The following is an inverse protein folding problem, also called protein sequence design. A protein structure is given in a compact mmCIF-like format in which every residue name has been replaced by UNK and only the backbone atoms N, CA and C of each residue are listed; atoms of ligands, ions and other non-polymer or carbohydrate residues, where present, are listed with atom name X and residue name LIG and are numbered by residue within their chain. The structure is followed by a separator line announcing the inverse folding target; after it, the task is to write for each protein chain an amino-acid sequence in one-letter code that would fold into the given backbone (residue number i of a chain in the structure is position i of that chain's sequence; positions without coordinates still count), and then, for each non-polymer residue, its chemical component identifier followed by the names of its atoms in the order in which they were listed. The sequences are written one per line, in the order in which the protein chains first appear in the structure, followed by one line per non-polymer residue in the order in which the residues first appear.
data_IF_364098678819
#
_entry.id   IF_364098678819
#
_cell.length_a   1.000
_cell.length_b   1.000
_cell.length_c   1.000
_cell.angle_alpha   90.00
_cell.angle_beta   90.00
_cell.angle_gamma   90.00
#
_symmetry.space_group_name_H-M   'P 1'
#
loop_
_entity.id
_entity.type
_entity.pdbx_description
1 polymer ?
#
# COMPACT_ATOMS: atom_id res chain seq x y z
N UNK A 1 -0.37 31.47 -21.45
CA UNK A 1 -1.76 31.10 -21.39
C UNK A 1 -1.56 29.41 -20.72
N UNK A 2 -2.35 29.68 -19.73
CA UNK A 2 -1.97 28.40 -18.14
C UNK A 2 -2.85 27.09 -19.32
N UNK A 3 -2.43 25.85 -19.30
CA UNK A 3 -3.16 24.45 -19.99
C UNK A 3 -3.90 24.45 -18.17
N UNK A 4 -5.46 24.37 -19.03
CA UNK A 4 -6.79 23.94 -18.25
C UNK A 4 -6.56 22.37 -17.92
N UNK A 5 -6.56 22.36 -16.97
CA UNK A 5 -6.15 21.42 -16.36
C UNK A 5 -7.56 20.30 -16.58
N UNK A 6 -7.99 19.49 -17.44
CA UNK A 6 -8.96 18.66 -17.93
C UNK A 6 -9.51 18.45 -16.15
N UNK A 7 -10.46 18.89 -16.01
CA UNK A 7 -11.29 18.46 -15.08
C UNK A 7 -12.32 17.59 -15.17
N UNK A 8 -12.53 16.10 -14.82
CA UNK A 8 -13.24 14.94 -15.16
C UNK A 8 -14.48 15.57 -15.22
N UNK A 9 -15.88 15.12 -16.24
CA UNK A 9 -16.96 15.87 -16.77
C UNK A 9 -17.41 14.73 -15.62
N UNK A 10 -18.85 16.13 -14.91
CA UNK A 10 -19.83 15.63 -13.60
C UNK A 10 -20.06 14.04 -14.02
N UNK A 11 -20.48 13.56 -14.65
CA UNK A 11 -20.94 12.62 -15.32
C UNK A 11 -19.86 11.09 -14.91
N UNK A 12 -18.67 11.47 -15.21
CA UNK A 12 -17.71 10.13 -14.82
C UNK A 12 -17.45 10.72 -13.51
N UNK A 13 -17.21 11.26 -12.98
CA UNK A 13 -17.68 11.79 -11.79
C UNK A 13 -18.48 10.89 -10.60
N UNK A 14 -19.56 10.71 -11.27
CA UNK A 14 -21.13 10.36 -10.51
C UNK A 14 -21.19 8.90 -10.96
N UNK A 15 -20.63 8.55 -12.04
CA UNK A 15 -20.68 6.92 -12.33
C UNK A 15 -19.86 6.25 -11.46
N UNK A 16 -18.50 6.96 -11.13
CA UNK A 16 -17.52 6.46 -10.16
C UNK A 16 -17.86 6.40 -9.13
N UNK A 17 -18.76 7.46 -8.85
CA UNK A 17 -19.12 7.15 -6.97
C UNK A 17 -20.21 6.58 -7.07
N UNK A 18 -20.99 6.45 -7.35
CA UNK A 18 -22.32 5.18 -7.44
C UNK A 18 -21.60 4.01 -7.56
N UNK A 19 -20.37 3.35 -8.50
CA UNK A 19 -19.88 2.37 -8.27
C UNK A 19 -18.99 1.43 -6.90
N UNK A 20 -18.47 2.69 -6.79
CA UNK A 20 -18.06 2.87 -5.89
C UNK A 20 -18.73 2.40 -4.11
N UNK A 21 -19.92 3.38 -4.09
CA UNK A 21 -20.71 2.85 -3.28
C UNK A 21 -21.43 1.39 -3.31
N UNK A 22 -22.00 0.94 -4.68
CA UNK A 22 -22.18 0.09 -4.82
C UNK A 22 -21.40 -1.16 -4.08
N UNK A 23 -20.11 -0.96 -4.29
CA UNK A 23 -18.90 -2.26 -3.90
C UNK A 23 -19.03 -1.94 -2.87
N UNK A 24 -18.89 -1.18 -1.86
CA UNK A 24 -18.56 -0.69 -0.80
C UNK A 24 -19.92 -1.34 0.05
N UNK A 25 -21.22 -0.96 0.13
CA UNK A 25 -22.48 -1.41 0.54
C UNK A 25 -22.52 -2.38 1.12
N UNK A 26 -22.17 -3.77 0.95
CA UNK A 26 -21.46 -5.05 1.61
C UNK A 26 -21.05 -4.98 2.82
N UNK A 27 -19.87 -4.12 2.53
CA UNK A 27 -18.67 -4.20 4.15
C UNK A 27 -19.41 -2.85 5.20
N UNK A 28 -20.41 -2.14 4.47
CA UNK A 28 -20.85 -1.17 5.58
C UNK A 28 -22.17 -2.10 6.26
N UNK A 29 -22.65 -3.18 5.74
CA UNK A 29 -23.75 -3.79 5.87
C UNK A 29 -23.61 -5.00 6.93
N UNK A 30 -22.01 -5.21 7.01
CA UNK A 30 -21.35 -6.75 7.43
C UNK A 30 -21.59 -7.89 6.28
N UNK A 31 -22.77 -7.86 5.18
CA UNK A 31 -22.94 -8.78 4.27
C UNK A 31 -21.36 -9.26 3.67
N UNK A 32 -20.85 -10.10 4.67
CA UNK A 32 -19.61 -10.69 4.17
C UNK A 32 -19.24 -11.74 2.86
N UNK A 33 -20.33 -12.80 3.17
CA UNK A 33 -20.96 -13.61 1.85
C UNK A 33 -20.76 -12.60 0.11
N UNK A 34 -21.60 -11.37 0.26
CA UNK A 34 -21.40 -10.49 -1.15
C UNK A 34 -20.53 -10.13 -1.16
N UNK A 35 -19.37 -9.91 -0.60
CA UNK A 35 -17.89 -9.53 -0.59
C UNK A 35 -17.12 -10.65 -1.53
N UNK A 36 -17.20 -11.84 -0.59
CA UNK A 36 -16.49 -13.30 -1.23
C UNK A 36 -17.43 -14.44 -0.63
N UNK A 37 -18.02 -15.25 -0.79
CA UNK A 37 -18.31 -16.41 -0.61
C UNK A 37 -18.00 -17.22 0.61
N UNK A 38 -16.27 -17.25 0.28
CA UNK A 38 -15.80 -17.32 1.44
C UNK A 38 -15.17 -17.08 2.71
N UNK A 39 -15.56 -16.03 2.75
CA UNK A 39 -14.70 -14.91 3.73
C UNK A 39 -15.43 -15.10 5.03
N UNK A 40 -16.95 -15.29 5.47
CA UNK A 40 -17.64 -15.57 6.13
C UNK A 40 -17.06 -16.79 7.14
N UNK A 41 -16.42 -17.50 6.72
CA UNK A 41 -15.65 -19.08 6.92
C UNK A 41 -14.07 -18.14 7.54
N UNK A 42 -13.25 -17.83 6.49
CA UNK A 42 -12.15 -17.32 6.53
C UNK A 42 -12.07 -16.67 8.33
N UNK A 43 -13.21 -15.18 8.50
CA UNK A 43 -13.05 -14.46 9.57
C UNK A 43 -13.57 -15.63 10.80
N UNK A 44 -14.15 -16.43 10.56
CA UNK A 44 -14.62 -17.90 11.79
C UNK A 44 -13.05 -18.05 11.52
N UNK A 45 -12.39 -18.54 11.39
CA UNK A 45 -10.86 -19.21 11.51
C UNK A 45 -9.86 -18.14 12.04
N UNK A 46 -10.16 -16.65 11.65
CA UNK A 46 -9.51 -16.02 12.46
C UNK A 46 -9.46 -15.66 13.71
N UNK A 47 -11.05 -15.76 14.35
CA UNK A 47 -11.33 -15.52 15.17
C UNK A 47 -11.05 -16.71 16.10
N UNK A 48 -11.02 -18.20 15.76
CA UNK A 48 -10.72 -19.20 16.26
C UNK A 48 -9.56 -19.07 16.87
N UNK A 49 -8.46 -18.46 16.23
CA UNK A 49 -7.20 -18.21 16.59
C UNK A 49 -7.04 -17.11 17.14
N UNK A 50 -8.23 -16.56 17.58
CA UNK A 50 -7.82 -15.50 18.72
C UNK A 50 -7.52 -13.97 18.11
N UNK A 51 -7.48 -14.24 16.77
CA UNK A 51 -7.48 -12.96 15.79
C UNK A 51 -8.39 -11.21 16.69
N UNK A 52 -9.84 -11.79 17.08
CA UNK A 52 -10.76 -11.18 17.21
C UNK A 52 -10.22 -10.46 19.11
N UNK A 53 -9.59 -11.05 19.81
CA UNK A 53 -8.89 -10.93 21.17
C UNK A 53 -7.81 -9.91 21.65
N UNK A 54 -7.20 -9.72 20.48
CA UNK A 54 -6.00 -9.43 20.11
C UNK A 54 -6.34 -7.51 20.39
N UNK A 55 -5.86 -6.88 20.91
CA UNK A 55 -5.93 -5.43 20.72
C UNK A 55 -4.88 -4.96 19.98
N UNK A 56 -5.40 -4.11 19.20
CA UNK A 56 -4.34 -3.67 17.82
C UNK A 56 -4.94 -2.10 17.91
N UNK A 57 -4.37 -1.20 18.26
CA UNK A 57 -4.37 0.40 18.22
C UNK A 57 -5.43 0.78 18.50
N UNK A 58 -6.98 0.95 17.25
CA UNK A 58 -7.81 1.53 17.51
C UNK A 58 -9.15 0.38 17.57
N UNK A 59 -8.57 -0.89 17.59
CA UNK A 59 -9.89 -2.17 17.46
C UNK A 59 -9.10 -3.36 17.18
N UNK A 60 -10.05 -4.17 17.55
CA UNK A 60 -8.84 -6.06 18.07
C UNK A 60 -8.20 -6.24 16.46
N UNK A 61 -7.28 -6.87 16.68
CA UNK A 61 -6.21 -6.89 15.13
C UNK A 61 -7.11 -7.91 14.16
N UNK A 62 -8.14 -8.69 14.31
CA UNK A 62 -9.34 -8.86 13.49
C UNK A 62 -9.90 -7.94 12.38
N UNK A 63 -10.20 -7.13 12.97
CA UNK A 63 -10.69 -5.68 12.58
C UNK A 63 -9.69 -4.81 11.72
N UNK A 64 -8.47 -4.82 12.08
CA UNK A 64 -7.45 -4.54 11.08
C UNK A 64 -7.33 -5.25 10.32
N UNK A 65 -7.50 -6.21 10.00
CA UNK A 65 -7.14 -7.43 9.19
C UNK A 65 -8.21 -7.32 8.06
N UNK A 66 -9.62 -7.10 8.33
CA UNK A 66 -10.76 -6.89 7.80
C UNK A 66 -10.85 -5.55 6.59
N UNK A 67 -10.26 -4.66 7.46
CA UNK A 67 -10.11 -2.90 7.41
C UNK A 67 -9.17 -3.33 6.39
N UNK A 68 -8.14 -3.77 6.36
CA UNK A 68 -6.79 -4.02 5.03
C UNK A 68 -7.69 -4.71 3.83
N UNK A 69 -8.13 -5.81 4.32
CA UNK A 69 -9.04 -6.86 3.05
C UNK A 69 -10.04 -5.72 2.27
N UNK A 70 -10.65 -5.07 3.27
CA UNK A 70 -11.60 -3.89 2.28
C UNK A 70 -11.37 -3.19 1.76
N UNK A 71 -9.72 -2.36 2.12
CA UNK A 71 -8.84 -1.11 1.20
C UNK A 71 -8.46 -1.53 -0.22
N UNK A 72 -7.64 -2.73 0.20
CA UNK A 72 -7.52 -3.86 -0.83
C UNK A 72 -8.37 -4.01 -2.02
N UNK A 73 -9.92 -4.95 -1.61
CA UNK A 73 -11.15 -5.15 -2.60
C UNK A 73 -11.15 -3.82 -2.98
N UNK A 74 -11.67 -2.70 -2.71
CA UNK A 74 -12.09 -1.37 -3.30
C UNK A 74 -10.78 -1.35 -4.04
N UNK A 75 -9.65 -1.32 -4.06
CA UNK A 75 -8.54 -1.18 -4.63
C UNK A 75 -8.47 -1.85 -5.96
N UNK A 76 -9.17 -2.66 -5.71
CA UNK A 76 -9.58 -3.98 -7.02
C UNK A 76 -8.29 -4.74 -7.35
N UNK A 77 -7.88 -4.82 -5.97
CA UNK A 77 -6.38 -5.76 -5.88
C UNK A 77 -7.11 -7.40 -6.00
N UNK A 78 -6.09 -7.97 -6.81
CA UNK A 78 -6.22 -9.67 -7.13
C UNK A 78 -6.75 -10.14 -5.90
N UNK A 79 -6.92 -10.84 -5.99
CA UNK A 79 -7.93 -12.02 -4.83
C UNK A 79 -6.94 -12.68 -3.86
N UNK A 80 -5.50 -13.22 -4.35
CA UNK A 80 -4.13 -13.43 -3.43
C UNK A 80 -3.66 -12.53 -3.01
N UNK A 81 -3.71 -10.86 -3.38
CA UNK A 81 -3.47 -9.86 -2.73
C UNK A 81 -4.26 -9.04 -1.14
N UNK A 82 -5.49 -9.31 -2.03
CA UNK A 82 -6.34 -9.13 -0.83
C UNK A 82 -6.76 -10.37 0.58
N UNK A 83 -6.36 -11.39 -0.09
CA UNK A 83 -6.49 -12.53 1.21
C UNK A 83 -4.55 -12.34 1.87
N UNK A 84 -3.77 -12.04 1.19
CA UNK A 84 -2.49 -11.83 1.50
C UNK A 84 -3.07 -10.38 2.82
N UNK A 85 -3.74 -9.40 2.30
CA UNK A 85 -4.03 -8.41 3.26
C UNK A 85 -4.60 -8.94 4.71
N UNK A 86 -5.53 -9.88 4.08
CA UNK A 86 -6.80 -10.54 5.49
C UNK A 86 -5.56 -11.31 6.28
N UNK A 87 -4.66 -11.86 5.57
CA UNK A 87 -3.78 -13.13 6.78
C UNK A 87 -2.19 -12.29 6.86
N UNK A 88 -1.79 -10.79 6.65
CA UNK A 88 -0.72 -10.49 6.09
C UNK A 88 0.44 -10.42 7.67
N UNK A 89 -0.46 -10.79 8.80
CA UNK A 89 0.28 -11.08 10.05
C UNK A 89 0.00 -12.88 10.68
N UNK A 90 -0.51 -13.24 10.29
CA UNK A 90 -0.84 -14.71 10.33
C UNK A 90 0.14 -15.39 11.04
N UNK A 91 1.81 -15.24 10.87
CA UNK A 91 2.95 -15.66 11.20
C UNK A 91 4.14 -15.06 12.37
N UNK A 92 3.12 -13.74 12.62
CA UNK A 92 3.96 -12.56 13.05
C UNK A 92 5.00 -11.95 12.04
N UNK A 93 5.26 -10.72 11.81
CA UNK A 93 5.92 -9.77 11.10
C UNK A 93 7.04 -9.26 11.97
N UNK A 94 8.04 -8.13 10.65
CA UNK A 94 8.99 -7.27 11.04
C UNK A 94 8.67 -6.01 11.80
N UNK A 95 7.30 -6.08 11.88
CA UNK A 95 7.10 -4.76 12.99
C UNK A 95 6.05 -5.41 13.85
N UNK A 96 5.42 -6.08 14.10
CA UNK A 96 4.97 -6.52 15.44
C UNK A 96 4.94 -8.28 15.66
N UNK A 97 5.68 -8.43 17.00
CA UNK A 97 6.01 -10.06 17.25
C UNK A 97 4.63 -10.51 18.05
N UNK A 98 3.63 -10.72 16.74
CA UNK A 98 2.12 -11.30 17.17
C UNK A 98 1.80 -12.03 16.28
N UNK A 99 1.60 -13.25 16.21
CA UNK A 99 1.45 -15.04 15.51
C UNK A 99 0.54 -15.37 16.33
N UNK A 100 -1.11 -15.21 15.04
CA UNK A 100 -1.74 -16.35 15.31
C UNK A 100 -1.92 -17.86 14.58
N UNK A 101 -1.03 -18.04 13.85
CA UNK A 101 -0.47 -18.93 13.10
C UNK A 101 0.82 -19.59 13.65
N UNK A 102 1.09 -21.10 14.34
CA UNK A 102 2.62 -21.18 14.54
C UNK A 102 3.20 -21.25 12.94
N UNK A 103 4.32 -20.26 12.85
CA UNK A 103 4.97 -20.59 11.66
C UNK A 103 5.73 -21.68 10.91
N UNK A 104 5.85 -22.11 12.23
CA UNK A 104 6.70 -23.42 12.14
C UNK A 104 5.79 -24.61 11.42
N UNK A 105 4.29 -25.01 11.77
CA UNK A 105 3.45 -25.67 11.49
C UNK A 105 1.67 -25.15 10.68
N UNK A 106 1.83 -24.04 11.13
CA UNK A 106 0.22 -23.30 10.57
C UNK A 106 0.56 -23.02 8.99
N UNK A 107 1.73 -23.09 8.34
CA UNK A 107 1.29 -22.61 6.61
C UNK A 107 0.51 -23.57 6.12
N UNK A 108 0.38 -24.76 6.17
CA UNK A 108 -0.61 -25.99 5.08
C UNK A 108 -1.65 -25.64 5.61
N UNK A 109 -2.07 -24.96 6.97
CA UNK A 109 -3.54 -24.57 7.36
C UNK A 109 -4.00 -23.67 6.55
N UNK A 110 -3.27 -22.62 6.59
CA UNK A 110 -3.30 -21.43 6.09
C UNK A 110 -3.70 -21.64 4.86
N UNK A 111 -2.59 -22.25 4.15
CA UNK A 111 -2.53 -22.52 2.48
C UNK A 111 -3.80 -23.37 1.76
N UNK A 112 -4.55 -24.00 2.56
CA UNK A 112 -5.60 -24.64 3.25
C UNK A 112 -7.12 -23.94 2.91
N UNK A 113 -6.81 -23.08 3.51
CA UNK A 113 -8.11 -21.88 3.62
C UNK A 113 -8.04 -20.90 2.36
N UNK A 114 -6.93 -20.09 1.94
CA UNK A 114 -6.19 -18.47 1.01
C UNK A 114 -5.71 -19.44 -0.01
N UNK A 115 -5.72 -21.29 -0.33
CA UNK A 115 -4.74 -21.29 -1.78
C UNK A 115 -3.21 -21.00 -1.78
N UNK A 116 -2.52 -21.67 -2.57
CA UNK A 116 -1.04 -21.49 -2.25
C UNK A 116 -0.64 -20.13 -2.47
N UNK A 117 -1.29 -19.65 -3.74
CA UNK A 117 -0.85 -18.24 -4.15
C UNK A 117 -1.12 -17.28 -2.70
N UNK A 118 -1.91 -17.15 -2.62
CA UNK A 118 -1.88 -15.99 -1.09
C UNK A 118 -1.14 -16.76 -0.56
N UNK A 119 -0.92 -17.93 -0.14
CA UNK A 119 -0.31 -18.17 1.28
C UNK A 119 1.20 -17.91 0.96
N UNK A 120 1.69 -18.09 -0.11
CA UNK A 120 3.05 -17.60 -0.75
C UNK A 120 3.66 -16.32 -0.50
N UNK A 121 2.15 -15.02 -0.64
CA UNK A 121 2.49 -13.95 -0.15
C UNK A 121 2.31 -13.51 1.39
N UNK A 122 1.37 -13.88 1.69
CA UNK A 122 1.01 -13.54 3.52
C UNK A 122 2.43 -14.39 3.72
N UNK A 123 3.28 -15.71 3.27
CA UNK A 123 4.48 -16.03 3.97
C UNK A 123 5.98 -15.09 3.86
N UNK A 124 6.14 -14.56 2.56
CA UNK A 124 6.68 -13.33 2.08
C UNK A 124 6.93 -12.16 3.19
N UNK A 125 5.10 -11.86 3.53
CA UNK A 125 5.35 -10.47 3.80
C UNK A 125 5.33 -10.46 5.16
N UNK A 126 5.80 -11.41 6.04
CA UNK A 126 5.83 -12.16 7.82
C UNK A 126 7.17 -12.38 7.37
N UNK A 127 7.87 -12.82 6.52
CA UNK A 127 9.89 -13.32 7.11
C UNK A 127 10.89 -11.94 6.44
N UNK A 128 10.16 -11.05 4.99
CA UNK A 128 10.40 -10.05 4.45
C UNK A 128 11.22 -8.84 5.70
N UNK A 129 12.43 -8.23 5.96
CA UNK A 129 12.85 -6.95 6.41
C UNK A 129 11.85 -5.66 5.79
N UNK A 130 10.70 -5.95 5.95
CA UNK A 130 9.64 -4.47 5.14
C UNK A 130 10.58 -2.95 5.26
N UNK A 131 11.02 -2.83 6.86
CA UNK A 131 11.21 -1.69 7.05
C UNK A 131 12.46 -0.68 5.94
N UNK A 132 13.48 -1.94 5.97
CA UNK A 132 14.70 -1.93 5.38
C UNK A 132 13.78 -1.63 3.77
N UNK A 133 13.42 -2.66 3.27
CA UNK A 133 13.19 -2.26 1.56
C UNK A 133 11.95 -1.59 1.43
N UNK A 134 11.21 -1.47 2.29
CA UNK A 134 10.06 -0.09 1.92
C UNK A 134 10.76 1.27 2.14
N UNK A 135 11.07 1.39 3.66
CA UNK A 135 11.65 2.79 3.92
C UNK A 135 12.81 3.10 3.93
N UNK A 136 13.95 2.64 3.97
CA UNK A 136 15.14 2.68 3.53
C UNK A 136 16.10 2.82 2.38
N UNK A 137 16.01 1.50 1.72
CA UNK A 137 16.04 0.88 0.50
C UNK A 137 15.22 1.83 -0.78
N UNK A 138 13.81 2.23 -0.56
CA UNK A 138 12.84 2.92 -1.57
C UNK A 138 12.68 4.15 -0.93
N UNK A 139 11.98 4.19 -0.15
CA UNK A 139 10.84 5.55 -0.06
C UNK A 139 11.87 6.19 0.66
N UNK A 140 12.88 6.58 1.23
CA UNK A 140 13.91 7.68 1.08
C UNK A 140 15.30 7.80 0.49
N UNK A 141 15.28 6.58 -0.38
CA UNK A 141 16.18 7.05 -1.64
C UNK A 141 15.84 8.29 -2.44
N UNK A 142 14.33 8.60 -2.53
CA UNK A 142 13.80 9.66 -3.18
C UNK A 142 13.35 11.25 -3.10
N UNK A 143 13.63 12.19 -3.61
CA UNK A 143 13.27 13.31 -3.07
C UNK A 143 11.46 13.35 -3.88
N UNK A 144 10.76 14.49 -3.40
CA UNK A 144 9.51 14.92 -3.81
C UNK A 144 10.13 15.46 -5.18
N UNK A 145 10.74 16.24 -5.38
CA UNK A 145 10.90 16.62 -6.69
C UNK A 145 11.23 15.81 -8.08
N UNK A 146 11.72 14.87 -7.34
CA UNK A 146 12.75 13.42 -8.24
C UNK A 146 11.18 12.55 -8.56
N UNK A 147 10.86 12.21 -7.73
CA UNK A 147 9.32 11.58 -8.00
C UNK A 147 8.50 11.88 -9.39
N UNK A 148 8.15 13.40 -8.94
CA UNK A 148 7.62 14.11 -10.02
C UNK A 148 7.62 14.27 -11.43
N UNK A 149 8.95 14.28 -11.13
CA UNK A 149 10.06 14.37 -12.39
C UNK A 149 10.12 12.94 -13.29
N UNK A 150 10.26 11.53 -12.18
CA UNK A 150 10.40 10.39 -12.56
C UNK A 150 8.45 9.99 -12.79
N UNK A 151 7.74 10.33 -12.48
CA UNK A 151 6.38 9.91 -13.00
C UNK A 151 6.05 10.75 -14.06
N UNK A 152 6.47 11.72 -14.24
CA UNK A 152 6.16 12.69 -15.47
C UNK A 152 7.01 11.80 -16.49
N UNK A 153 8.56 11.76 -16.69
CA UNK A 153 9.21 10.75 -17.94
C UNK A 153 8.92 9.50 -17.73
N UNK A 154 8.45 8.92 -17.12
CA UNK A 154 7.88 7.47 -16.84
C UNK A 154 6.83 7.07 -17.93
N UNK A 155 5.97 8.47 -18.24
CA UNK A 155 4.51 7.99 -18.44
C UNK A 155 4.82 8.12 -20.31
N UNK A 156 5.81 9.19 -20.43
CA UNK A 156 6.50 8.92 -21.90
C UNK A 156 7.22 8.09 -22.47
N UNK A 157 7.78 7.25 -21.29
CA UNK A 157 8.52 6.32 -21.86
C UNK A 157 8.07 5.27 -22.33
N UNK A 158 6.49 5.01 -21.05
CA UNK A 158 5.45 3.60 -21.36
C UNK A 158 4.51 4.06 -22.89
N UNK A 159 4.22 5.17 -23.05
CA UNK A 159 3.73 5.17 -24.39
C UNK A 159 4.49 4.72 -25.31
N UNK A 160 5.85 5.72 -25.32
CA UNK A 160 7.11 5.37 -26.29
C UNK A 160 6.82 3.89 -26.93
N UNK A 161 7.30 2.87 -25.91
CA UNK A 161 7.40 1.37 -25.31
C UNK A 161 6.14 0.67 -26.31
N UNK A 162 5.30 1.56 -25.70
CA UNK A 162 4.09 0.70 -26.55
C UNK A 162 3.71 0.93 -28.08
N UNK A 163 3.35 2.77 -28.15
CA UNK A 163 3.07 3.24 -29.78
C UNK A 163 4.25 3.03 -30.70
N UNK A 164 5.18 3.46 -30.18
CA UNK A 164 6.39 3.31 -31.22
C UNK A 164 7.90 2.35 -31.03
N UNK A 165 7.81 1.56 -30.56
CA UNK A 165 8.73 0.65 -30.07
C UNK A 165 10.17 0.91 -29.72
N UNK A 166 10.14 2.11 -28.59
CA UNK A 166 11.27 2.98 -28.13
C UNK A 166 11.58 2.39 -26.47
N UNK A 167 12.90 1.65 -26.46
CA UNK A 167 13.20 0.90 -25.44
C UNK A 167 14.11 1.90 -24.69
N UNK A 168 14.19 2.87 -24.04
CA UNK A 168 15.76 3.88 -23.63
C UNK A 168 15.83 3.12 -22.42
N UNK A 169 17.07 2.15 -21.73
CA UNK A 169 17.63 1.63 -21.07
C UNK A 169 18.52 2.52 -20.19
N UNK A 170 18.60 3.95 -21.23
CA UNK A 170 19.66 4.78 -20.56
C UNK A 170 19.08 6.26 -19.51
N UNK A 171 17.80 5.95 -19.51
CA UNK A 171 16.92 7.01 -18.92
C UNK A 171 16.84 7.16 -17.41
N UNK A 172 17.46 8.27 -16.82
CA UNK A 172 18.04 8.29 -15.64
C UNK A 172 16.89 7.58 -14.35
N UNK A 173 15.35 7.45 -14.53
CA UNK A 173 14.54 7.16 -13.69
C UNK A 173 14.50 6.28 -13.54
N UNK A 174 14.55 5.67 -14.99
CA UNK A 174 14.61 3.51 -15.38
C UNK A 174 16.24 3.45 -14.18
N UNK A 175 16.73 3.89 -14.61
CA UNK A 175 18.54 3.73 -13.74
C UNK A 175 18.21 3.79 -12.74
N UNK A 176 17.92 4.78 -12.09
CA UNK A 176 17.71 5.15 -11.01
C UNK A 176 16.63 3.92 -9.90
N UNK A 177 15.93 3.55 -10.60
CA UNK A 177 14.66 2.30 -10.34
C UNK A 177 15.49 1.20 -10.18
N UNK A 178 16.27 0.78 -11.47
CA UNK A 178 16.75 -0.49 -11.70
C UNK A 178 17.85 -0.76 -10.47
N UNK A 179 18.58 0.35 -9.75
CA UNK A 179 19.79 0.60 -8.90
C UNK A 179 18.96 -0.14 -7.65
N UNK A 180 18.16 0.58 -7.04
CA UNK A 180 17.36 -0.18 -5.97
C UNK A 180 16.13 -1.02 -6.29
N UNK A 181 15.82 -1.84 -6.87
CA UNK A 181 14.75 -2.66 -7.50
C UNK A 181 15.02 -3.33 -8.65
N UNK A 182 16.24 -4.21 -8.55
CA UNK A 182 16.43 -4.52 -9.99
C UNK A 182 15.50 -6.14 -10.54
N UNK A 183 15.50 -6.18 -12.03
CA UNK A 183 14.79 -6.90 -12.86
C UNK A 183 14.49 -8.24 -11.88
N UNK A 184 15.39 -8.71 -12.18
CA UNK A 184 15.79 -9.86 -11.29
C UNK A 184 15.35 -9.99 -9.66
N UNK A 185 14.96 -8.83 -9.45
CA UNK A 185 14.70 -8.86 -8.01
C UNK A 185 15.32 -8.70 -6.55
N UNK A 186 15.38 -8.42 -5.40
CA UNK A 186 16.41 -8.36 -4.41
C UNK A 186 16.04 -9.28 -3.42
N UNK A 187 17.77 -9.65 -3.52
CA UNK A 187 18.35 -10.69 -2.33
C UNK A 187 17.98 -9.50 -0.42
N UNK A 188 17.13 -10.45 0.02
CA UNK A 188 17.27 -10.05 1.88
C UNK A 188 17.34 -11.35 2.12
N UNK A 189 17.07 -10.98 4.11
CA UNK A 189 17.39 -11.97 4.57
C UNK A 189 16.25 -12.25 5.54
N UNK A 190 15.93 -13.64 5.68
CA UNK A 190 14.91 -13.44 6.49
C UNK A 190 15.12 -13.29 7.90
N UNK A 191 14.20 -12.60 8.46
CA UNK A 191 13.89 -11.68 9.94
C UNK A 191 14.00 -12.56 10.92
N UNK A 192 14.29 -14.55 10.96
CA UNK A 192 14.49 -15.49 11.78
C UNK A 192 15.17 -15.88 11.89
N UNK A 193 15.66 -16.55 10.26
CA UNK A 193 16.82 -17.41 10.02
C UNK A 193 18.52 -16.95 9.70
N UNK A 194 18.14 -15.45 9.23
CA UNK A 194 19.01 -15.10 8.42
C UNK A 194 19.02 -15.74 7.32
N UNK A 195 18.78 -16.45 6.58
CA UNK A 195 18.70 -17.01 4.92
C UNK A 195 18.03 -16.32 4.20
N UNK A 196 18.85 -16.40 2.93
CA UNK A 196 18.58 -15.29 1.64
C UNK A 196 17.34 -15.52 1.09
N UNK A 197 16.52 -14.38 1.08
CA UNK A 197 15.25 -14.62 0.31
C UNK A 197 15.31 -14.02 -0.51
N UNK A 198 15.38 -14.73 -1.95
CA UNK A 198 14.94 -13.59 -3.77
C UNK A 198 13.44 -12.68 -3.02
N UNK A 199 12.68 -11.56 -3.74
CA UNK A 199 11.70 -10.89 -3.65
C UNK A 199 11.66 -10.67 -5.14
N UNK A 200 11.29 -10.79 -5.50
CA UNK A 200 10.68 -10.08 -7.35
C UNK A 200 10.26 -8.59 -7.23
N UNK A 201 10.14 -8.02 -7.54
CA UNK A 201 10.17 -7.01 -8.47
C UNK A 201 8.92 -6.68 -7.97
N UNK A 202 7.81 -7.48 -8.35
CA UNK A 202 6.54 -7.41 -8.49
C UNK A 202 6.09 -7.80 -6.80
N UNK A 203 7.16 -8.73 -6.39
CA UNK A 203 6.03 -8.94 -4.83
C UNK A 203 6.78 -7.56 -3.66
N UNK A 204 7.83 -6.93 -4.48
CA UNK A 204 7.99 -5.56 -3.96
C UNK A 204 6.80 -4.65 -3.90
N UNK A 205 6.34 -4.85 -4.98
CA UNK A 205 5.16 -3.69 -5.30
C UNK A 205 3.95 -4.36 -4.79
N UNK A 206 3.66 -5.38 -4.65
CA UNK A 206 2.62 -5.71 -4.14
C UNK A 206 2.87 -5.16 -2.32
N UNK A 207 3.79 -5.23 -1.35
CA UNK A 207 4.43 -4.81 -0.17
C UNK A 207 4.12 -3.48 -0.28
N UNK A 208 4.45 -2.27 -1.39
CA UNK A 208 4.19 -1.28 -1.15
C UNK A 208 2.66 -1.04 -1.45
N UNK A 209 1.93 -1.60 -1.75
CA UNK A 209 0.45 -1.60 -2.42
C UNK A 209 -0.10 -2.20 -0.39
N UNK A 210 0.18 -2.77 0.15
CA UNK A 210 0.02 -3.52 1.45
C UNK A 210 0.38 -2.08 1.89
N UNK A 211 1.62 -1.60 2.62
CA UNK A 211 1.72 -1.06 3.61
C UNK A 211 1.49 0.01 3.13
N UNK A 212 0.86 0.86 2.01
CA UNK A 212 -0.52 1.77 1.80
C UNK A 212 -1.66 1.46 2.68
N UNK A 213 -1.87 -0.10 2.05
CA UNK A 213 -3.35 -0.09 2.49
C UNK A 213 -3.74 -0.02 4.01
N UNK A 214 -2.58 -0.57 4.76
CA UNK A 214 -2.36 -0.45 6.21
C UNK A 214 -2.49 0.18 7.00
N UNK A 215 -1.19 1.27 6.71
CA UNK A 215 -1.00 2.88 7.07
C UNK A 215 -2.00 3.32 7.28
N UNK A 216 -3.53 3.34 5.84
CA UNK A 216 -4.23 4.24 6.05
C UNK A 216 -5.36 3.66 7.33
N UNK A 217 -5.00 2.57 7.44
CA UNK A 217 -6.14 2.00 8.69
C UNK A 217 -5.99 2.24 10.34
N UNK A 218 -4.30 2.58 10.66
CA UNK A 218 -3.35 2.41 11.66
C UNK A 218 -2.75 3.77 12.11
N UNK A 219 -2.36 4.63 11.22
CA UNK A 219 -1.75 5.24 12.30
C UNK A 219 -2.69 6.84 12.21
N UNK A 220 -2.49 6.75 13.48
CA UNK A 220 -2.64 8.37 14.44
C UNK A 220 -1.70 9.15 14.84
N UNK A 221 -2.42 10.24 15.65
CA UNK A 221 -1.10 11.27 15.95
C UNK A 221 -0.35 10.67 17.22
N UNK A 222 -0.77 9.78 17.96
CA UNK A 222 -0.09 9.06 19.00
C UNK A 222 1.29 9.00 18.39
N UNK A 223 1.54 8.08 17.43
CA UNK A 223 2.44 7.53 16.60
C UNK A 223 3.14 8.48 16.50
N UNK A 224 2.80 9.81 15.56
CA UNK A 224 3.38 11.01 15.04
C UNK A 224 4.77 11.31 16.55
N UNK A 225 4.54 11.22 17.89
CA UNK A 225 4.71 11.50 19.34
C UNK A 225 6.26 10.45 19.34
N UNK A 226 5.30 9.32 18.91
CA UNK A 226 6.25 8.17 19.51
C UNK A 226 7.39 8.08 18.67
N UNK A 227 7.01 8.49 17.60
CA UNK A 227 8.19 8.09 16.11
C UNK A 227 8.73 9.35 15.64
N UNK A 228 8.63 10.56 16.59
CA UNK A 228 9.28 12.05 16.43
C UNK A 228 8.91 12.22 14.65
N UNK A 229 7.63 11.88 14.33
CA UNK A 229 7.24 12.06 12.76
C UNK A 229 6.47 13.76 13.05
N UNK A 230 7.72 14.35 13.63
CA UNK A 230 6.67 15.96 14.10
C UNK A 230 6.79 16.83 12.01
N UNK A 231 7.78 16.05 11.24
CA UNK A 231 8.18 16.76 9.98
C UNK A 231 7.07 16.43 8.86
N UNK A 232 6.35 15.26 9.25
CA UNK A 232 5.40 14.39 8.41
C UNK A 232 5.91 13.70 7.12
N UNK A 233 7.07 13.39 7.12
CA UNK A 233 7.95 12.32 6.54
C UNK A 233 8.18 10.96 6.78
N UNK A 234 7.64 10.54 8.05
CA UNK A 234 7.50 9.02 8.62
C UNK A 234 8.48 8.53 9.04
N UNK A 235 9.70 9.19 9.32
CA UNK A 235 11.22 8.59 8.98
C UNK A 235 11.81 7.44 10.28
N UNK A 236 10.52 7.35 11.10
CA UNK A 236 10.63 6.69 12.66
C UNK A 236 12.75 7.05 12.82
N UNK A 237 12.43 8.39 13.35
CA UNK A 237 13.70 8.63 14.15
C UNK A 237 13.76 8.79 15.42
N UNK A 238 12.97 8.40 15.62
CA UNK A 238 12.57 8.27 17.38
C UNK A 238 11.61 7.48 17.82
N UNK A 239 11.84 6.91 19.29
CA UNK A 239 11.10 5.97 20.06
C UNK A 239 10.61 6.62 21.27
N UNK A 240 9.87 7.45 21.33
CA UNK A 240 9.31 8.13 22.54
C UNK A 240 8.15 7.56 23.25
N UNK A 241 8.17 6.84 23.87
CA UNK A 241 7.82 5.49 25.03
C UNK A 241 7.11 6.39 25.81
N UNK A 242 7.94 7.36 26.62
CA UNK A 242 7.38 7.98 27.73
C UNK A 242 6.43 8.87 27.38
N UNK A 243 6.42 10.11 26.63
CA UNK A 243 5.11 10.97 26.29
C UNK A 243 3.98 10.08 25.30
N UNK A 244 4.11 9.47 24.41
CA UNK A 244 3.43 8.50 23.65
C UNK A 244 2.52 7.98 23.98
N UNK A 245 1.42 8.41 24.82
CA UNK A 245 0.79 7.56 25.42
C UNK A 245 -0.82 7.21 24.43
N UNK A 246 -1.05 6.08 24.38
CA UNK A 246 -2.73 6.02 23.77
C UNK A 246 -3.61 6.76 24.35
N UNK A 247 -4.88 7.34 23.85
CA UNK A 247 -4.74 7.29 22.65
C UNK A 247 -4.54 8.77 22.36
N UNK A 248 -3.30 9.18 22.67
CA UNK A 248 -3.01 10.56 22.52
C UNK A 248 -3.71 11.76 22.68
N UNK A 249 -4.22 12.78 21.63
CA UNK A 249 -5.18 13.46 21.67
C UNK A 249 -6.36 12.89 20.39
N UNK A 250 -6.13 11.63 20.04
CA UNK A 250 -7.11 11.58 18.59
C UNK A 250 -6.82 12.40 17.58
N UNK A 251 -5.58 12.62 17.46
CA UNK A 251 -5.60 13.69 16.11
C UNK A 251 -5.21 12.83 15.10
N UNK A 252 -5.55 13.05 13.80
CA UNK A 252 -4.89 11.86 12.91
C UNK A 252 -3.72 11.88 12.36
N UNK A 253 -2.98 10.57 12.30
CA UNK A 253 -1.49 10.72 12.14
C UNK A 253 -1.08 11.23 11.04
N UNK A 254 -0.18 11.92 10.60
CA UNK A 254 1.13 12.62 9.78
C UNK A 254 1.48 11.50 8.59
N UNK A 255 0.91 10.57 8.06
CA UNK A 255 0.91 9.46 6.82
C UNK A 255 0.76 9.63 5.57
N UNK A 256 -0.01 10.55 5.56
CA UNK A 256 -0.41 11.16 3.90
C UNK A 256 0.68 11.22 2.81
N UNK A 257 1.53 12.10 2.97
CA UNK A 257 2.84 12.44 2.21
C UNK A 257 3.75 10.51 2.07
N UNK A 258 4.09 10.42 3.16
CA UNK A 258 4.35 9.21 3.24
C UNK A 258 3.79 7.89 2.26
N UNK A 259 2.41 8.33 1.95
CA UNK A 259 1.87 6.78 1.61
C UNK A 259 1.37 7.62 -0.32
N UNK A 260 1.46 8.92 -0.28
CA UNK A 260 1.34 9.51 -1.46
C UNK A 260 3.16 9.33 -2.26
N UNK A 261 4.00 9.63 -1.49
CA UNK A 261 5.44 9.12 -2.16
C UNK A 261 5.63 7.42 -2.20
N UNK A 262 4.87 6.46 -1.09
CA UNK A 262 4.92 5.32 -2.04
C UNK A 262 4.32 4.82 -3.16
N UNK A 263 2.93 5.66 -3.37
CA UNK A 263 2.19 5.40 -4.47
C UNK A 263 2.59 5.91 -5.81
N UNK A 264 3.35 7.35 -5.99
CA UNK A 264 4.30 7.53 -7.10
C UNK A 264 5.55 5.96 -7.19
N UNK A 265 6.10 5.82 -6.03
CA UNK A 265 7.32 4.75 -6.79
C UNK A 265 6.76 3.64 -6.92
N UNK A 266 5.03 2.82 -6.48
CA UNK A 266 4.83 1.99 -7.22
C UNK A 266 4.16 2.10 -8.12
N UNK A 267 3.27 3.12 -8.97
CA UNK A 267 3.32 3.58 -10.31
C UNK A 267 4.82 3.76 -11.24
N UNK A 268 5.94 3.87 -10.52
CA UNK A 268 7.20 4.08 -11.33
C UNK A 268 7.53 2.38 -11.55
N UNK A 269 7.08 1.56 -10.33
CA UNK A 269 7.98 -0.37 -10.70
C UNK A 269 6.37 -0.64 -11.69
N UNK A 270 5.54 -0.26 -11.46
CA UNK A 270 4.31 -0.53 -12.51
C UNK A 270 4.42 -0.59 -14.37
N UNK A 271 5.12 1.08 -13.94
CA UNK A 271 5.87 1.22 -15.72
C UNK A 271 6.91 0.77 -16.68
N UNK A 272 7.54 0.46 -15.52
CA UNK A 272 8.85 -0.31 -15.94
C UNK A 272 9.12 -1.86 -16.08
N UNK A 273 7.79 -2.54 -15.18
CA UNK A 273 7.53 -4.12 -15.54
C UNK A 273 6.48 -3.98 -16.78
N UNK A 274 5.81 -3.44 -17.16
CA UNK A 274 4.86 -3.04 -18.39
C UNK A 274 5.93 -2.75 -19.55
N UNK A 275 7.06 -1.66 -19.35
CA UNK A 275 8.00 -1.28 -20.61
C UNK A 275 8.92 -2.64 -20.71
N UNK A 276 9.52 -3.44 -19.61
CA UNK A 276 10.04 -4.55 -19.89
C UNK A 276 9.44 -5.78 -20.35
N UNK A 277 7.86 -5.74 -19.69
CA UNK A 277 7.06 -6.77 -20.53
C UNK A 277 6.99 -6.46 -21.95
N UNK A 278 7.26 -5.67 -22.06
CA UNK A 278 6.62 -5.55 -23.62
C UNK A 278 7.82 -5.17 -24.09
N UNK A 279 9.06 -4.57 -23.82
CA UNK A 279 10.09 -5.38 -24.75
C UNK A 279 10.40 -6.81 -25.53
N UNK A 280 10.17 -7.26 -24.14
CA UNK A 280 10.37 -8.99 -24.45
C UNK A 280 9.48 -9.52 -25.04
N UNK A 281 8.15 -9.31 -24.91
CA UNK A 281 6.67 -9.59 -25.78
C UNK A 281 7.09 -9.84 -27.07
N UNK A 282 7.74 -7.93 -27.83
CA UNK A 282 8.46 -7.64 -28.68
C UNK A 282 9.56 -8.75 -29.58
N UNK A 283 10.51 -9.05 -28.93
CA UNK A 283 12.01 -9.52 -28.54
C UNK A 283 11.56 -11.07 -29.01
N UNK A 284 10.91 -11.60 -27.95
CA UNK A 284 10.33 -13.15 -28.46
C UNK A 284 9.26 -13.48 -29.51
N UNK A 285 9.04 -12.26 -29.81
CA UNK A 285 8.19 -12.63 -31.27
C UNK A 285 6.79 -13.24 -30.61
N UNK A 286 6.31 -12.68 -29.89
CA UNK A 286 5.14 -13.08 -29.09
C UNK A 286 5.03 -14.43 -28.37
N UNK A 287 5.74 -15.20 -28.21
CA UNK A 287 6.39 -15.93 -27.51
C UNK A 287 6.15 -15.55 -26.25
N UNK A 288 4.85 -15.80 -24.92
CA UNK A 288 4.66 -15.33 -23.94
C UNK A 288 5.22 -16.30 -22.81
N UNK A 289 6.27 -16.46 -22.59
CA UNK A 289 7.12 -17.44 -22.31
C UNK A 289 7.17 -16.67 -20.55
N UNK A 290 6.51 -17.31 -19.35
CA UNK A 290 6.88 -16.16 -18.36
C UNK A 290 7.75 -16.85 -17.51
N UNK A 291 8.63 -15.97 -17.42
CA UNK A 291 10.05 -15.77 -16.82
C UNK A 291 9.84 -16.38 -15.00
N UNK A 292 10.59 -17.75 -15.01
CA UNK A 292 10.75 -18.35 -13.40
C UNK A 292 10.72 -17.20 -12.55
N UNK A 293 10.82 -16.96 -11.17
CA UNK A 293 11.30 -16.30 -10.15
C UNK A 293 10.77 -14.51 -10.06
N UNK A 294 10.10 -14.36 -11.11
CA UNK A 294 9.54 -12.85 -11.68
C UNK A 294 8.09 -12.28 -11.03
N UNK A 295 7.14 -13.76 -10.59
CA UNK A 295 6.05 -12.95 -10.34
C UNK A 295 5.95 -12.32 -11.57
N UNK A 296 5.90 -13.09 -12.85
CA UNK A 296 4.57 -12.12 -13.68
C UNK A 296 3.74 -12.11 -13.94
N UNK A 297 2.67 -13.81 -13.37
CA UNK A 297 1.37 -13.71 -12.95
C UNK A 297 0.54 -12.83 -12.17
N UNK A 298 1.64 -12.42 -11.22
CA UNK A 298 1.13 -11.27 -10.48
C UNK A 298 0.05 -10.30 -10.66
N UNK A 299 -0.94 -9.60 -10.96
CA UNK A 299 -1.01 -8.41 -11.43
C UNK A 299 -1.67 -7.49 -10.88
N UNK A 300 -0.80 -6.21 -11.29
CA UNK A 300 -0.68 -4.92 -10.40
C UNK A 300 -1.31 -4.16 -10.60
N UNK A 301 -2.36 -3.97 -9.87
CA UNK A 301 -3.67 -2.86 -10.05
C UNK A 301 -2.69 -1.25 -9.75
N UNK A 302 -3.25 -0.29 -10.37
CA UNK A 302 -3.25 1.15 -10.06
C UNK A 302 -3.89 1.88 -9.06
N UNK A 303 -3.95 1.48 -7.84
CA UNK A 303 -4.77 2.09 -6.48
C UNK A 303 -5.07 3.66 -6.41
N UNK A 304 -6.14 3.77 -6.52
CA UNK A 304 -6.84 5.41 -6.23
C UNK A 304 -6.35 6.29 -5.38
N UNK A 305 -4.99 5.79 -5.06
CA UNK A 305 -4.15 6.85 -3.82
C UNK A 305 -3.51 7.95 -4.73
N UNK A 306 -4.27 9.21 -4.13
CA UNK A 306 -3.79 10.64 -4.31
C UNK A 306 -3.64 10.59 -6.54
N UNK A 307 -4.27 10.86 -6.77
CA UNK A 307 -4.87 10.65 -8.33
C UNK A 307 -4.21 10.01 -9.22
N UNK A 308 -4.21 8.59 -9.12
CA UNK A 308 -3.95 7.07 -9.08
C UNK A 308 -2.44 6.94 -9.29
N UNK A 309 -1.83 7.44 -7.84
CA UNK A 309 -0.32 7.45 -7.71
C UNK A 309 0.42 8.24 -8.52
N UNK A 310 -0.11 9.32 -9.54
CA UNK A 310 0.54 10.19 -9.50
C UNK A 310 1.36 11.80 -8.86
N UNK A 311 -0.04 11.80 -7.69
CA UNK A 311 0.77 13.28 -6.83
C UNK A 311 1.49 12.56 -6.16
N UNK A 312 2.47 13.56 -6.15
CA UNK A 312 2.71 13.59 -4.53
C UNK A 312 2.14 14.75 -3.54
N UNK A 313 2.28 14.67 -1.83
CA UNK A 313 1.86 15.37 -1.40
C UNK A 313 2.74 16.38 -1.09
N UNK A 314 3.10 17.24 -0.51
CA UNK A 314 4.21 18.33 0.26
C UNK A 314 3.68 18.61 1.57
N UNK A 315 4.88 17.41 2.54
CA UNK A 315 4.79 17.08 4.05
C UNK A 315 3.99 18.31 4.45
N UNK A 316 4.44 19.74 4.47
CA UNK A 316 4.45 21.35 5.22
C UNK A 316 2.39 21.37 5.03
N UNK A 317 2.36 21.09 3.65
CA UNK A 317 0.98 21.34 3.30
C UNK A 317 -0.37 19.95 4.24
N UNK A 318 0.73 19.13 3.66
CA UNK A 318 -0.35 17.97 4.68
C UNK A 318 -0.75 18.47 6.53
N UNK A 319 0.83 18.61 6.98
CA UNK A 319 0.76 19.14 7.96
C UNK A 319 -0.45 20.11 8.56
N UNK A 320 -0.39 21.26 7.67
CA UNK A 320 -1.33 22.58 7.63
C UNK A 320 -2.80 21.95 7.11
N UNK A 321 -3.36 21.12 6.72
CA UNK A 321 -4.41 20.69 6.60
C UNK A 321 -4.68 19.86 7.40
N UNK A 322 -3.89 18.54 7.94
CA UNK A 322 -4.64 18.32 9.21
C UNK A 322 -4.93 18.77 10.17
N UNK A 323 -4.04 19.72 10.85
CA UNK A 323 -4.28 20.97 11.58
C UNK A 323 -5.36 21.61 11.77
N UNK A 324 -5.78 22.15 10.57
CA UNK A 324 -6.99 23.14 10.03
C UNK A 324 -8.23 22.17 10.09
N UNK A 325 -8.10 20.79 9.68
CA UNK A 325 -9.14 19.74 10.20
C UNK A 325 -9.42 19.54 11.20
N UNK A 326 -8.47 19.37 12.48
CA UNK A 326 -8.35 18.96 13.86
C UNK A 326 -8.73 20.21 14.16
N UNK A 327 -8.57 21.35 14.09
CA UNK A 327 -8.38 23.09 14.67
C UNK A 327 -10.78 22.79 14.61
N UNK A 328 -10.80 22.77 13.19
CA UNK A 328 -12.43 22.52 13.18
C UNK A 328 -13.10 21.43 13.84
N UNK A 329 -12.41 20.67 14.18
CA UNK A 329 -13.47 18.92 14.53
C UNK A 329 -12.91 19.55 16.64
N UNK A 330 -12.22 20.20 17.06
CA UNK A 330 -12.62 20.55 18.39
C UNK A 330 -13.02 21.68 18.88
N UNK A 331 -12.92 22.78 17.44
CA UNK A 331 -13.44 24.01 18.05
C UNK A 331 -14.95 24.13 16.93
N UNK A 332 -15.30 23.36 16.39
CA UNK A 332 -16.80 23.31 16.10
C UNK A 332 -17.60 23.56 16.67
N UNK A 333 -17.82 23.07 18.13
CA UNK A 333 -18.68 23.12 19.37
C UNK A 333 -18.74 24.76 19.39
N UNK A 334 -17.96 25.76 19.31
CA UNK A 334 -17.83 27.11 19.80
C UNK A 334 -17.99 27.95 18.72
N UNK A 335 -17.61 27.04 17.38
CA UNK A 335 -17.98 28.31 16.10
C UNK A 335 -19.49 27.44 15.70
N UNK A 336 -20.32 28.55 15.81
CA UNK A 336 -21.85 28.34 15.39
C UNK A 336 -21.82 28.33 14.05
N UNK A 337 -22.99 27.36 13.34
CA UNK A 337 -23.28 26.96 12.36
C UNK A 337 -23.22 27.90 11.01
N UNK A 338 -23.21 28.94 11.31
CA UNK A 338 -23.07 30.29 10.40
C UNK A 338 -21.72 30.67 9.91
N UNK A 339 -20.45 29.93 9.96
CA UNK A 339 -19.96 29.89 9.22
C UNK A 339 -19.27 28.77 8.05
N UNK A 340 -20.15 27.38 8.38
CA UNK A 340 -19.53 26.10 7.32
C UNK A 340 -19.76 26.27 6.37
N UNK A 341 -20.15 27.23 5.83
CA UNK A 341 -20.71 27.67 4.63
C UNK A 341 -19.90 28.56 3.60
N UNK A 342 -18.51 28.76 4.59
CA UNK A 342 -17.31 29.33 3.80
C UNK A 342 -16.10 29.14 3.72
N UNK A 343 -15.83 28.04 3.98
CA UNK A 343 -14.65 27.32 3.98
C UNK A 343 -14.94 26.24 2.44
#
# INVERSE_FOLDING_TARGET
MPKTKTVPSSSWTQQYLSGLLESSRPFLRGELELIDAKLPALVAVLRSVGAGECWHKHGSFLYLLLDVYRILKLWKAPDSISLCGLFHSAYSNSYVNLAIFDPSTGRDEVRRHVGADAERLIHLFCVVPRQSIIHDDLLFRYSDTELLQHLKVSEISLRNAKERELFDEDEAWRKKLQSIVPADGVKVKHIKTGEDVLVSRRVIAVFLLMTMADFSDQIFGFQDVLFENLNGRLEYSGNNFASALWPGDGKPGLWMNSISRMGAIYGLIVREEEIFMEKRRRQDRGHNEVVADRDEEIELVIPPVFEKCTRVLDAEEHIGGRDLYWEAVCDGSKIGLERAEEC
#
